data_IF_555758326961
#
_entry.id   IF_555758326961
#
_cell.length_a   1.000
_cell.length_b   1.000
_cell.length_c   1.000
_cell.angle_alpha   90.00
_cell.angle_beta   90.00
_cell.angle_gamma   90.00
#
_symmetry.space_group_name_H-M   'P 1'
#
loop_
_entity.id
_entity.type
_entity.pdbx_description
1 polymer ?
#
# COMPACT_ATOMS: atom_id res chain seq x y z
N UNK A 1 12.77 -22.63 -9.07
CA UNK A 1 11.92 -23.08 -10.60
C UNK A 1 13.16 -23.77 -11.29
N UNK A 2 14.72 -23.42 -10.64
CA UNK A 2 15.55 -23.49 -11.91
C UNK A 2 15.92 -22.82 -13.31
N UNK A 3 15.15 -21.37 -13.20
CA UNK A 3 15.14 -19.94 -14.15
C UNK A 3 16.75 -19.17 -13.74
N UNK A 4 17.43 -19.54 -14.81
CA UNK A 4 18.24 -18.78 -14.45
C UNK A 4 18.10 -16.76 -14.51
N UNK A 5 17.69 -15.82 -13.50
CA UNK A 5 17.83 -14.59 -14.08
C UNK A 5 18.88 -13.63 -14.11
N UNK A 6 19.23 -12.95 -15.24
CA UNK A 6 20.42 -11.78 -15.64
C UNK A 6 19.92 -10.45 -14.70
N UNK A 7 20.57 -11.06 -13.88
CA UNK A 7 20.69 -9.09 -12.63
C UNK A 7 21.45 -7.76 -13.43
N UNK A 8 20.62 -6.62 -13.24
CA UNK A 8 21.43 -5.66 -14.21
C UNK A 8 21.46 -4.84 -12.85
N UNK A 9 22.12 -3.40 -12.96
CA UNK A 9 22.16 -2.08 -11.88
C UNK A 9 21.37 -1.95 -11.64
N UNK A 10 19.93 -1.91 -12.34
CA UNK A 10 18.74 -1.62 -11.66
C UNK A 10 17.65 -2.54 -11.18
N UNK A 11 18.53 -4.07 -10.54
CA UNK A 11 17.69 -4.56 -10.21
C UNK A 11 18.31 -4.65 -7.86
N UNK A 12 17.19 -4.91 -7.70
CA UNK A 12 17.27 -4.48 -6.03
C UNK A 12 17.58 -6.52 -5.62
N UNK A 13 18.43 -6.50 -5.13
CA UNK A 13 18.82 -7.94 -4.35
C UNK A 13 19.00 -7.90 -3.06
N UNK A 14 18.49 -8.72 -2.06
CA UNK A 14 19.23 -8.90 -1.15
C UNK A 14 20.52 -9.93 -1.27
N UNK A 15 21.29 -9.73 -0.31
CA UNK A 15 22.56 -10.55 -0.45
C UNK A 15 23.74 -10.22 0.69
N UNK A 16 24.05 -11.91 0.81
CA UNK A 16 25.56 -11.48 1.63
C UNK A 16 26.74 -11.29 1.24
N UNK A 17 27.32 -11.10 1.87
CA UNK A 17 29.06 -10.79 1.50
C UNK A 17 29.96 -11.66 0.29
N UNK A 18 28.90 -12.72 -0.50
CA UNK A 18 29.28 -13.83 -1.15
C UNK A 18 28.46 -13.28 -2.87
N UNK A 19 27.32 -13.45 -2.38
CA UNK A 19 26.45 -13.64 -3.60
C UNK A 19 25.13 -12.87 -2.96
N UNK A 20 23.88 -12.61 -4.14
CA UNK A 20 22.92 -12.37 -4.51
C UNK A 20 21.90 -13.65 -3.85
N UNK A 21 21.15 -13.31 -2.96
CA UNK A 21 20.17 -14.50 -2.17
C UNK A 21 19.04 -14.76 -2.68
N UNK A 22 17.99 -13.23 -3.12
CA UNK A 22 17.08 -12.94 -3.84
C UNK A 22 16.91 -11.47 -4.72
N UNK A 23 16.09 -11.56 -5.04
CA UNK A 23 15.66 -10.46 -6.11
C UNK A 23 14.53 -9.77 -4.43
N UNK A 24 15.19 -8.82 -4.19
CA UNK A 24 14.46 -8.12 -3.36
C UNK A 24 12.82 -7.09 -3.55
N UNK A 25 11.92 -7.99 -3.15
CA UNK A 25 10.22 -7.49 -3.29
C UNK A 25 9.87 -7.99 -4.31
N UNK A 26 10.53 -9.25 -5.05
CA UNK A 26 10.38 -10.09 -6.01
C UNK A 26 10.03 -11.28 -6.24
N UNK A 27 11.42 -12.21 -6.01
CA UNK A 27 11.55 -13.59 -5.78
C UNK A 27 12.98 -13.73 -5.03
N UNK A 28 12.43 -15.50 -4.15
CA UNK A 28 13.69 -15.49 -3.36
C UNK A 28 14.55 -16.48 -4.45
N UNK A 29 16.01 -16.66 -3.97
CA UNK A 29 17.04 -17.45 -4.84
C UNK A 29 16.78 -19.02 -4.30
N UNK A 30 16.98 -19.61 -5.47
CA UNK A 30 17.00 -21.21 -4.90
C UNK A 30 17.84 -21.60 -4.45
N UNK A 31 18.78 -21.27 -3.74
CA UNK A 31 19.71 -22.23 -2.52
C UNK A 31 20.03 -21.49 -1.06
N UNK A 32 18.54 -20.32 -1.44
CA UNK A 32 18.44 -19.59 -0.06
C UNK A 32 17.42 -20.12 0.59
N UNK A 33 16.27 -20.36 -0.33
CA UNK A 33 14.62 -20.93 0.33
C UNK A 33 15.14 -22.31 1.09
N UNK A 34 14.01 -22.16 1.96
CA UNK A 34 13.79 -23.25 3.00
C UNK A 34 13.73 -24.24 2.46
N UNK A 35 14.02 -25.56 3.21
CA UNK A 35 14.27 -26.79 2.65
C UNK A 35 13.58 -27.78 4.04
N UNK A 36 13.58 -29.60 3.69
CA UNK A 36 13.61 -30.20 4.92
C UNK A 36 14.64 -30.13 5.97
N UNK A 37 15.89 -29.96 5.64
CA UNK A 37 17.03 -29.50 6.39
C UNK A 37 17.50 -28.57 7.34
N UNK A 38 16.62 -27.82 6.83
CA UNK A 38 16.28 -26.37 7.78
C UNK A 38 16.37 -26.27 9.00
N UNK A 39 17.62 -25.67 9.70
CA UNK A 39 17.59 -25.36 10.96
C UNK A 39 17.21 -24.23 11.30
N UNK A 40 18.23 -23.36 10.79
CA UNK A 40 17.91 -21.60 11.08
C UNK A 40 17.24 -20.87 9.63
N UNK A 41 16.55 -20.13 10.27
CA UNK A 41 15.75 -19.05 9.38
C UNK A 41 16.38 -17.54 9.70
N UNK A 42 16.82 -16.79 9.04
CA UNK A 42 16.65 -15.85 8.03
C UNK A 42 15.47 -14.81 8.48
N UNK A 43 14.58 -14.10 8.92
CA UNK A 43 13.72 -13.67 8.31
C UNK A 43 14.34 -12.35 7.53
N UNK A 44 13.58 -11.82 6.61
CA UNK A 44 13.70 -10.54 5.97
C UNK A 44 12.36 -9.95 6.00
N UNK A 45 11.96 -8.86 6.62
CA UNK A 45 10.88 -7.74 6.44
C UNK A 45 11.46 -6.46 5.94
N UNK A 46 11.23 -6.18 5.07
CA UNK A 46 11.70 -4.99 4.18
C UNK A 46 10.30 -3.70 3.89
N UNK A 47 10.74 -2.61 3.49
CA UNK A 47 10.02 -1.31 3.04
C UNK A 47 11.31 -1.55 1.60
N UNK A 48 10.61 -1.30 0.47
CA UNK A 48 10.99 -1.00 -1.05
C UNK A 48 10.48 0.01 -1.61
N UNK A 49 11.22 1.05 -2.03
CA UNK A 49 10.34 2.05 -2.83
C UNK A 49 9.23 1.59 -4.11
N UNK A 50 8.22 1.75 -4.37
CA UNK A 50 7.34 1.31 -5.37
C UNK A 50 7.89 1.19 -6.82
N UNK A 51 8.66 2.35 -7.04
CA UNK A 51 9.71 2.64 -8.29
C UNK A 51 10.39 1.78 -8.21
N UNK A 52 11.54 1.19 -7.70
CA UNK A 52 12.18 0.63 -7.59
C UNK A 52 11.99 -0.98 -8.05
N UNK A 53 10.45 -1.42 -7.85
CA UNK A 53 10.25 -2.76 -8.23
C UNK A 53 9.11 -2.67 -9.28
N UNK A 54 8.54 -1.48 -9.62
CA UNK A 54 7.27 -1.50 -10.46
C UNK A 54 8.25 -2.13 -11.64
N UNK A 55 7.38 -2.72 -12.48
CA UNK A 55 7.81 -3.05 -13.72
C UNK A 55 8.94 -4.77 -13.86
N UNK A 56 9.50 -4.21 -13.00
CA UNK A 56 10.65 -5.66 -12.96
C UNK A 56 10.58 -6.72 -12.95
N UNK A 57 9.46 -7.29 -11.92
CA UNK A 57 9.26 -8.19 -12.00
C UNK A 57 9.20 -9.00 -13.75
N UNK A 58 8.26 -8.39 -14.37
CA UNK A 58 7.88 -9.11 -15.93
C UNK A 58 9.15 -8.85 -16.66
N UNK A 59 9.93 -8.02 -16.53
CA UNK A 59 11.47 -8.04 -17.54
C UNK A 59 11.99 -9.27 -17.18
N UNK A 60 11.83 -10.02 -15.78
CA UNK A 60 11.85 -11.60 -15.59
C UNK A 60 11.34 -12.81 -16.38
N UNK A 61 10.40 -12.36 -16.76
CA UNK A 61 9.06 -13.43 -16.29
C UNK A 61 8.08 -13.71 -15.50
N UNK A 62 8.58 -12.76 -14.52
CA UNK A 62 7.67 -13.24 -13.25
C UNK A 62 6.44 -12.31 -13.11
N UNK A 63 5.52 -13.00 -12.20
CA UNK A 63 4.32 -12.20 -11.60
C UNK A 63 4.23 -12.95 -10.33
N UNK A 64 4.52 -12.42 -9.18
CA UNK A 64 4.69 -12.60 -7.37
C UNK A 64 3.71 -12.22 -6.75
N UNK A 65 3.52 -12.68 -5.96
CA UNK A 65 2.64 -12.02 -4.84
C UNK A 65 3.15 -10.84 -3.82
N UNK A 66 4.68 -11.24 -3.98
CA UNK A 66 5.51 -10.22 -3.41
C UNK A 66 5.70 -9.05 -4.55
N UNK A 67 6.02 -9.00 -5.64
CA UNK A 67 6.33 -8.19 -6.85
C UNK A 67 4.40 -7.06 -6.63
N UNK A 68 3.47 -7.76 -6.36
CA UNK A 68 2.50 -7.49 -6.89
C UNK A 68 2.22 -6.47 -5.43
N UNK A 69 2.37 -6.53 -4.55
CA UNK A 69 2.39 -5.81 -3.42
C UNK A 69 3.28 -4.45 -3.57
N UNK A 70 4.97 -4.95 -4.09
CA UNK A 70 5.52 -4.24 -3.28
C UNK A 70 5.97 -3.18 -4.86
N UNK A 71 4.98 -3.54 -5.93
CA UNK A 71 4.88 -2.27 -7.16
C UNK A 71 3.80 -1.36 -6.61
N UNK A 72 2.74 -1.92 -5.61
CA UNK A 72 1.78 -0.94 -5.88
C UNK A 72 2.12 0.11 -4.38
N UNK A 73 3.11 -0.58 -3.42
CA UNK A 73 3.21 -0.41 -2.12
C UNK A 73 3.00 -0.63 -0.83
N UNK A 74 3.94 -0.62 -0.07
CA UNK A 74 3.13 -1.41 1.22
C UNK A 74 3.54 -0.46 2.25
N UNK A 75 2.99 -0.69 3.41
CA UNK A 75 3.46 0.62 4.57
C UNK A 75 4.44 0.30 5.17
N UNK A 76 5.27 1.77 4.77
CA UNK A 76 6.52 1.80 6.01
C UNK A 76 6.46 1.43 7.11
N UNK A 77 5.62 1.80 7.81
CA UNK A 77 5.99 1.37 9.19
C UNK A 77 5.25 0.37 9.81
N UNK A 78 5.11 -0.71 9.08
CA UNK A 78 4.13 -2.03 9.05
C UNK A 78 5.08 -3.49 9.77
N UNK A 79 6.63 -3.13 8.97
CA UNK A 79 7.69 -4.20 9.28
C UNK A 79 8.03 -4.80 10.35
N UNK A 80 7.93 -3.93 11.50
CA UNK A 80 8.37 -4.56 13.22
C UNK A 80 6.78 -5.30 13.49
N UNK A 81 5.63 -4.85 12.74
CA UNK A 81 4.84 -5.52 13.60
C UNK A 81 4.38 -6.81 12.87
N UNK A 82 4.83 -6.82 11.36
CA UNK A 82 4.79 -7.79 10.86
C UNK A 82 6.21 -8.83 11.13
N UNK A 83 7.42 -8.42 11.26
CA UNK A 83 8.43 -9.22 11.87
C UNK A 83 8.09 -10.11 12.92
N UNK A 84 7.79 -9.39 14.12
CA UNK A 84 6.99 -9.90 15.41
C UNK A 84 5.98 -11.28 15.42
N UNK A 85 4.90 -10.77 13.92
CA UNK A 85 3.56 -12.27 13.98
C UNK A 85 4.43 -12.75 13.37
N UNK A 86 5.49 -13.10 11.90
CA UNK A 86 5.55 -13.76 11.37
C UNK A 86 6.73 -14.41 12.46
N UNK A 87 8.16 -14.24 13.43
CA UNK A 87 8.78 -14.40 14.40
C UNK A 87 7.80 -15.51 15.49
N UNK A 88 6.41 -15.00 15.91
CA UNK A 88 5.90 -15.28 16.64
C UNK A 88 4.89 -16.88 16.09
N UNK A 89 4.42 -16.81 14.83
CA UNK A 89 4.05 -17.87 14.28
C UNK A 89 4.90 -19.06 13.89
N UNK A 90 6.22 -18.30 13.54
CA UNK A 90 7.53 -19.50 13.45
C UNK A 90 7.56 -20.23 14.64
N UNK A 91 7.76 -20.02 15.47
CA UNK A 91 7.81 -20.16 17.57
C UNK A 91 6.92 -21.43 17.34
N UNK A 92 5.59 -20.66 17.57
CA UNK A 92 4.71 -21.67 17.28
C UNK A 92 3.94 -23.02 16.94
N UNK A 93 4.78 -23.26 15.53
CA UNK A 93 4.63 -23.95 14.47
C UNK A 93 5.56 -24.62 15.19
N UNK A 94 6.93 -24.52 14.90
CA UNK A 94 7.89 -25.20 14.27
C UNK A 94 8.75 -25.49 15.95
N UNK A 95 8.35 -24.91 16.88
CA UNK A 95 9.55 -24.53 17.90
C UNK A 95 10.80 -23.83 17.41
N UNK A 96 11.71 -23.64 18.70
CA UNK A 96 12.69 -22.93 18.48
C UNK A 96 12.92 -21.94 19.42
N UNK A 97 14.12 -20.98 19.25
CA UNK A 97 14.11 -19.57 19.62
C UNK A 97 14.86 -18.27 19.16
N UNK A 98 14.22 -17.19 19.24
CA UNK A 98 14.33 -16.13 18.63
C UNK A 98 15.64 -15.27 18.62
N UNK A 99 16.08 -15.05 17.62
CA UNK A 99 17.23 -14.12 17.62
C UNK A 99 17.12 -12.59 17.82
N UNK A 100 18.04 -12.17 17.79
CA UNK A 100 18.32 -10.87 17.95
C UNK A 100 17.35 -9.95 16.65
N UNK A 101 16.66 -9.16 16.61
CA UNK A 101 15.98 -8.41 15.53
C UNK A 101 16.68 -7.12 15.43
N UNK A 102 16.78 -6.81 14.12
CA UNK A 102 18.31 -6.45 13.62
C UNK A 102 17.21 -4.87 12.63
N UNK A 103 17.28 -3.69 13.22
CA UNK A 103 16.60 -3.02 12.48
C UNK A 103 17.74 -1.84 12.11
N UNK A 104 17.28 -1.54 10.46
CA UNK A 104 18.29 -0.95 9.85
C UNK A 104 17.42 0.27 8.96
N UNK A 105 16.99 1.41 9.43
CA UNK A 105 16.43 2.15 8.96
C UNK A 105 17.15 3.63 7.99
N UNK A 106 16.66 4.07 7.15
CA UNK A 106 17.28 5.20 5.99
C UNK A 106 16.08 6.13 6.50
N UNK A 107 16.01 7.01 7.39
CA UNK A 107 14.71 7.87 7.47
C UNK A 107 15.12 8.91 6.25
N UNK A 108 15.83 9.32 5.70
CA UNK A 108 15.82 10.04 4.52
C UNK A 108 14.99 9.50 2.89
N UNK A 109 14.93 8.23 3.14
CA UNK A 109 14.64 7.82 1.98
C UNK A 109 13.06 6.68 2.32
N UNK A 110 12.21 7.03 3.29
CA UNK A 110 11.29 7.17 3.53
C UNK A 110 10.42 7.88 2.95
N UNK A 111 8.97 7.52 2.40
CA UNK A 111 8.13 8.24 2.20
C UNK A 111 7.46 9.10 3.07
N UNK A 112 6.97 10.11 3.08
CA UNK A 112 6.59 11.23 4.06
C UNK A 112 5.09 11.47 3.78
N UNK A 113 4.19 11.28 5.09
CA UNK A 113 2.86 11.20 5.07
C UNK A 113 2.37 12.66 4.59
N UNK A 114 1.09 13.00 3.54
CA UNK A 114 1.18 13.53 3.11
C UNK A 114 0.08 14.72 4.09
N UNK A 115 -0.01 15.85 4.41
CA UNK A 115 -1.08 16.52 4.94
C UNK A 115 -1.88 17.38 3.78
N UNK A 116 -2.97 17.15 4.03
CA UNK A 116 -4.09 17.01 2.63
C UNK A 116 -5.47 17.91 3.19
N UNK A 117 -5.28 19.25 2.75
CA UNK A 117 -6.51 20.37 2.49
C UNK A 117 -7.52 19.96 2.09
N UNK A 118 -8.63 19.28 2.83
CA UNK A 118 -9.82 19.19 2.09
C UNK A 118 -10.70 20.18 2.14
N UNK A 119 -11.39 20.84 1.64
CA UNK A 119 -12.01 22.66 1.49
C UNK A 119 -13.76 21.95 1.33
N UNK A 120 -14.11 22.43 2.65
CA UNK A 120 -15.89 21.98 2.27
C UNK A 120 -16.06 22.38 1.38
N UNK A 121 -16.29 23.61 0.44
CA UNK A 121 -17.03 24.02 -0.74
C UNK A 121 -16.08 22.89 -1.69
N UNK A 122 -15.19 22.84 -1.98
CA UNK A 122 -15.27 21.38 -2.87
C UNK A 122 -15.77 20.30 -2.77
N UNK A 123 -15.59 19.81 -0.88
CA UNK A 123 -16.42 18.61 -0.83
C UNK A 123 -17.94 18.74 -1.25
N UNK A 124 -18.72 19.95 -0.69
CA UNK A 124 -19.89 19.93 -0.97
C UNK A 124 -20.29 20.01 -2.86
N UNK A 125 -19.22 21.11 -2.98
CA UNK A 125 -20.18 20.62 -5.33
C UNK A 125 -19.09 19.27 -5.37
N UNK A 126 -18.14 18.52 -5.25
CA UNK A 126 -17.67 17.21 -5.97
C UNK A 126 -18.94 16.29 -5.62
N UNK A 127 -19.70 16.21 -4.01
CA UNK A 127 -20.56 15.37 -3.87
C UNK A 127 -21.63 15.66 -4.08
N UNK A 128 -22.07 16.77 -4.59
CA UNK A 128 -23.78 17.56 -5.31
C UNK A 128 -24.28 17.68 -3.92
N UNK A 129 -24.31 17.56 -2.70
CA UNK A 129 -25.18 18.12 -1.33
C UNK A 129 -23.87 18.27 -0.04
N UNK A 130 -24.76 18.94 0.84
CA UNK A 130 -23.74 19.33 2.19
C UNK A 130 -23.82 18.13 3.21
N UNK A 131 -22.32 18.01 3.81
CA UNK A 131 -22.51 16.86 4.61
C UNK A 131 -22.04 17.34 5.66
N UNK A 132 -22.40 16.86 7.15
CA UNK A 132 -22.56 17.62 8.52
C UNK A 132 -20.78 17.60 8.51
N UNK A 133 -20.49 18.48 9.29
CA UNK A 133 -19.23 18.37 9.42
C UNK A 133 -18.07 17.30 10.64
N UNK A 134 -19.28 16.80 11.36
CA UNK A 134 -19.02 15.72 12.76
C UNK A 134 -18.99 14.64 11.53
N UNK A 135 -19.70 14.56 10.25
CA UNK A 135 -19.52 13.13 9.68
C UNK A 135 -18.54 13.15 8.98
N UNK A 136 -18.51 14.31 8.18
CA UNK A 136 -16.66 14.32 7.59
C UNK A 136 -15.48 14.00 8.53
N UNK A 137 -15.48 14.73 9.70
CA UNK A 137 -14.84 14.28 10.33
C UNK A 137 -14.64 12.60 11.18
N UNK A 138 -15.63 12.56 10.86
CA UNK A 138 -15.75 10.75 11.36
C UNK A 138 -15.24 10.16 10.80
N UNK A 139 -15.91 10.22 9.53
CA UNK A 139 -15.49 9.48 8.27
C UNK A 139 -13.68 9.23 7.96
N UNK A 140 -12.83 10.26 8.15
CA UNK A 140 -11.90 10.64 8.12
C UNK A 140 -11.06 10.33 8.93
N UNK A 141 -11.45 9.97 10.52
CA UNK A 141 -10.56 9.59 11.53
C UNK A 141 -10.83 8.18 11.22
N UNK A 142 -11.89 7.43 11.12
CA UNK A 142 -12.49 5.46 10.81
C UNK A 142 -11.24 5.54 9.53
N UNK A 143 -11.28 6.47 8.50
CA UNK A 143 -10.06 5.99 7.88
C UNK A 143 -8.88 5.80 8.05
N UNK A 144 -8.63 6.31 9.73
CA UNK A 144 -7.23 6.30 10.06
C UNK A 144 -6.46 7.75 9.84
N UNK A 145 -6.85 9.09 9.39
CA UNK A 145 -6.35 9.65 9.35
C UNK A 145 -6.36 10.78 10.90
N UNK A 146 -5.54 11.59 10.68
CA UNK A 146 -5.13 12.61 11.90
C UNK A 146 -6.09 13.95 11.38
N UNK A 147 -6.88 14.05 11.87
CA UNK A 147 -7.78 15.12 11.23
C UNK A 147 -7.91 16.45 12.06
N UNK A 148 -7.22 17.65 11.61
CA UNK A 148 -7.42 19.05 12.23
C UNK A 148 -8.83 19.34 11.56
N UNK A 149 -9.61 20.04 12.10
CA UNK A 149 -11.00 21.11 11.59
C UNK A 149 -10.58 22.43 11.85
N UNK A 150 -10.60 23.21 10.69
CA UNK A 150 -10.58 24.68 10.59
C UNK A 150 -11.79 25.12 9.97
N UNK A 151 -11.77 26.42 9.86
CA UNK A 151 -13.00 27.73 9.36
C UNK A 151 -14.02 26.71 8.34
N UNK A 152 -13.25 27.16 7.17
CA UNK A 152 -13.55 26.81 6.20
C UNK A 152 -13.04 25.31 5.06
N UNK A 153 -11.74 24.15 6.28
CA UNK A 153 -11.44 23.02 5.41
C UNK A 153 -11.13 22.67 6.73
N UNK A 154 -10.69 21.06 6.73
CA UNK A 154 -10.20 20.09 7.03
C UNK A 154 -8.28 19.93 6.58
N UNK A 155 -7.68 19.85 7.76
CA UNK A 155 -6.34 19.33 7.21
C UNK A 155 -6.45 17.60 7.95
N UNK A 156 -5.89 17.05 6.71
CA UNK A 156 -6.03 15.41 7.08
C UNK A 156 -4.78 14.92 6.90
N UNK A 157 -3.93 14.16 8.02
CA UNK A 157 -2.69 13.36 7.55
C UNK A 157 -3.34 11.76 7.60
N UNK A 158 -2.81 11.39 5.85
CA UNK A 158 -2.93 10.34 5.55
C UNK A 158 -2.24 9.03 6.56
N UNK A 159 -2.99 8.38 6.57
CA UNK A 159 -2.23 7.16 7.63
C UNK A 159 -1.07 6.31 6.72
N UNK A 160 -0.13 6.02 7.35
CA UNK A 160 1.54 5.21 6.75
C UNK A 160 0.88 4.06 5.15
N UNK A 161 -0.66 3.67 5.49
CA UNK A 161 -1.16 2.37 4.37
C UNK A 161 -1.79 2.82 3.38
N UNK A 162 -1.53 4.01 3.63
CA UNK A 162 -2.70 5.01 2.47
C UNK A 162 -1.78 5.63 1.41
N UNK A 163 -0.80 5.06 0.90
CA UNK A 163 0.39 5.86 0.20
C UNK A 163 -0.55 6.51 -1.01
N UNK A 164 -2.02 6.09 -1.45
CA UNK A 164 -2.62 6.27 -2.32
C UNK A 164 -3.60 7.90 -1.93
N UNK A 165 -3.27 8.48 -0.70
CA UNK A 165 -3.91 9.40 -0.69
C UNK A 165 -2.73 10.69 -0.23
N UNK A 166 -2.86 11.52 -1.40
CA UNK A 166 -1.75 12.48 -1.87
C UNK A 166 -2.81 13.88 -1.96
N UNK A 167 -3.49 14.21 -2.47
CA UNK A 167 -4.28 14.97 -2.99
C UNK A 167 -5.77 15.48 -2.54
N UNK A 168 -6.29 16.10 -2.78
CA UNK A 168 -7.73 16.76 -2.00
C UNK A 168 -9.04 16.03 -2.13
N UNK A 169 -8.85 15.42 -4.01
CA UNK A 169 -9.59 14.23 -4.91
C UNK A 169 -10.03 13.07 -4.14
N UNK A 170 -8.71 12.66 -3.68
CA UNK A 170 -8.03 11.37 -3.06
C UNK A 170 -9.15 11.20 -1.69
N UNK A 171 -9.65 12.10 -0.80
CA UNK A 171 -10.20 12.75 -0.03
C UNK A 171 -11.65 12.69 -0.04
N UNK A 172 -12.41 13.44 -1.20
CA UNK A 172 -13.21 13.24 -2.11
C UNK A 172 -13.85 11.88 -2.07
N UNK A 173 -13.61 11.19 -3.08
CA UNK A 173 -13.53 10.00 -3.28
C UNK A 173 -13.83 8.83 -1.79
N UNK A 174 -12.66 9.28 -0.96
CA UNK A 174 -13.10 8.50 0.11
C UNK A 174 -14.51 8.47 0.43
N UNK A 175 -14.66 9.68 0.74
CA UNK A 175 -16.30 9.95 1.33
C UNK A 175 -17.28 9.66 0.58
N UNK A 176 -17.21 9.23 -0.83
CA UNK A 176 -17.83 9.28 -2.00
C UNK A 176 -18.51 7.96 -1.49
N UNK A 177 -17.10 7.14 -1.39
CA UNK A 177 -17.31 5.36 -1.35
C UNK A 177 -18.26 5.52 -0.21
N UNK A 178 -17.75 6.04 1.11
CA UNK A 178 -18.32 5.59 2.25
C UNK A 178 -19.75 5.65 2.32
N UNK A 179 -20.13 7.12 1.31
CA UNK A 179 -21.40 7.61 1.57
C UNK A 179 -22.10 6.47 0.64
N UNK A 180 -21.71 6.02 -0.81
CA UNK A 180 -22.35 4.75 -0.57
C UNK A 180 -23.14 3.09 -0.61
N UNK A 181 -21.98 3.38 0.56
CA UNK A 181 -21.80 1.72 1.30
C UNK A 181 -22.77 2.28 2.62
N UNK A 182 -23.33 3.30 3.07
CA UNK A 182 -24.27 3.71 3.27
C UNK A 182 -25.97 3.18 2.65
N UNK A 183 -26.69 2.04 2.98
CA UNK A 183 -28.03 2.61 2.59
C UNK A 183 -28.87 3.40 2.44
N UNK A 184 -28.68 3.75 1.04
CA UNK A 184 -29.48 5.19 0.63
C UNK A 184 -30.88 5.43 1.00
N UNK A 185 -31.38 5.70 1.76
CA UNK A 185 -32.80 6.09 2.26
C UNK A 185 -32.79 7.53 1.23
N UNK A 186 -33.81 6.78 -0.08
CA UNK A 186 -34.38 7.72 -0.81
C UNK A 186 -34.06 8.08 -2.33
N UNK A 187 -32.24 7.69 -2.74
CA UNK A 187 -31.93 7.55 -4.26
C UNK A 187 -32.46 6.12 -4.43
N UNK A 188 -32.91 6.02 -5.77
CA UNK A 188 -32.66 4.38 -6.64
C UNK A 188 -31.46 4.14 -7.09
N UNK A 189 -31.20 2.89 -6.57
CA UNK A 189 -29.90 2.10 -7.38
C UNK A 189 -29.57 2.32 -8.16
N UNK A 190 -30.33 2.90 -9.48
CA UNK A 190 -29.94 2.93 -10.91
C UNK A 190 -29.48 4.35 -11.18
N UNK A 191 -29.42 5.83 -10.38
CA UNK A 191 -28.81 7.20 -10.94
C UNK A 191 -27.43 7.33 -10.51
N UNK A 192 -27.35 6.92 -9.26
CA UNK A 192 -25.41 6.78 -8.83
C UNK A 192 -24.80 5.77 -9.57
N UNK A 193 -25.30 4.77 -9.97
CA UNK A 193 -24.25 3.94 -11.09
C UNK A 193 -24.31 4.11 -12.74
N UNK A 194 -25.22 5.52 -13.12
CA UNK A 194 -25.11 6.24 -14.02
C UNK A 194 -24.21 7.65 -14.23
N UNK A 195 -24.13 8.39 -13.08
CA UNK A 195 -23.41 9.35 -12.84
C UNK A 195 -21.49 8.22 -12.51
N UNK A 196 -21.25 7.55 -12.49
CA UNK A 196 -19.90 6.91 -12.67
C UNK A 196 -19.89 6.68 -13.31
N UNK A 197 -20.50 5.86 -14.16
CA UNK A 197 -20.24 5.23 -15.64
C UNK A 197 -20.12 6.63 -16.39
N UNK A 198 -20.64 7.86 -16.16
CA UNK A 198 -20.66 8.64 -17.33
C UNK A 198 -19.47 9.48 -17.39
N UNK A 199 -18.19 9.41 -16.03
CA UNK A 199 -17.68 9.87 -15.81
C UNK A 199 -16.12 9.01 -16.27
N UNK A 200 -16.47 7.70 -16.29
CA UNK A 200 -15.36 6.50 -16.51
C UNK A 200 -15.64 6.81 -17.68
N UNK A 201 -16.33 6.79 -18.78
CA UNK A 201 -16.31 6.59 -20.74
C UNK A 201 -15.66 7.98 -21.14
N UNK A 202 -15.23 8.62 -20.98
CA UNK A 202 -14.80 9.80 -21.47
C UNK A 202 -13.76 9.78 -22.27
N UNK A 203 -12.85 8.62 -21.98
CA UNK A 203 -10.95 8.82 -22.17
C UNK A 203 -11.15 7.24 -22.80
N UNK A 204 -10.81 6.91 -24.32
CA UNK A 204 -10.37 5.97 -24.94
C UNK A 204 -11.31 4.97 -25.85
N UNK A 205 -11.73 5.87 -26.84
CA UNK A 205 -12.04 5.01 -28.08
C UNK A 205 -11.12 5.82 -29.40
N UNK A 206 -9.79 5.36 -29.20
CA UNK A 206 -8.67 5.37 -30.66
C UNK A 206 -8.26 3.80 -31.04
N UNK A 207 -9.00 3.12 -31.74
CA UNK A 207 -8.39 2.32 -32.60
C UNK A 207 -6.64 2.34 -32.99
N UNK A 208 -5.88 1.20 -32.96
CA UNK A 208 -6.16 0.31 -33.83
C UNK A 208 -5.55 -1.07 -33.43
#
# INVERSE_FOLDING_TARGET
DGTEAKLNADTRVIADHNKALAMGGIFGGEHSGVNDETQNVLLECAFFSPLSITGRARRHGLHTDASHRYERGVDPALQHKAMERATRLLIDICGGEAGPVIDITNEATLPKRATITLRRSKLDRLIGHHIADEQVTDILRRLGCEVTEGKDEWQAVAPSWRFDMEIEEDLVEAHAVHEERRPFLGVREGEALLLLRAQGNGQGAHRL
#
